data_IF_008461577198
#
_entry.id   IF_008461577198
#
_cell.length_a   1.000
_cell.length_b   1.000
_cell.length_c   1.000
_cell.angle_alpha   90.00
_cell.angle_beta   90.00
_cell.angle_gamma   90.00
#
_symmetry.space_group_name_H-M   'P 1'
#
loop_
_entity.id
_entity.type
_entity.pdbx_description
1 polymer ?
#
# COMPACT_ATOMS: atom_id res chain seq x y z
N UNK A 1 3.96 -30.89 -21.79
CA UNK A 1 4.86 -29.71 -21.46
C UNK A 1 4.55 -29.41 -20.03
N UNK A 2 5.63 -29.10 -19.31
CA UNK A 2 5.48 -28.54 -18.20
C UNK A 2 4.37 -27.90 -17.78
N UNK A 3 4.27 -26.55 -18.23
CA UNK A 3 3.34 -25.91 -18.24
C UNK A 3 1.53 -25.93 -17.90
N UNK A 4 1.26 -27.00 -18.35
CA UNK A 4 0.03 -27.42 -18.51
C UNK A 4 -0.26 -27.65 -16.77
N UNK A 5 0.82 -28.08 -16.33
CA UNK A 5 0.71 -28.94 -14.90
C UNK A 5 0.71 -27.87 -14.09
N UNK A 6 2.14 -26.78 -13.97
CA UNK A 6 1.41 -26.01 -13.34
C UNK A 6 0.24 -24.57 -13.62
N UNK A 7 0.06 -24.72 -14.19
CA UNK A 7 -1.35 -24.08 -14.43
C UNK A 7 -2.52 -24.88 -13.89
N UNK A 8 -2.33 -26.04 -13.84
CA UNK A 8 -3.38 -26.94 -13.06
C UNK A 8 -3.21 -26.31 -11.57
N UNK A 9 -2.05 -26.10 -10.93
CA UNK A 9 -2.11 -25.59 -9.93
C UNK A 9 -1.88 -24.33 -9.17
N UNK A 10 -2.15 -23.46 -10.26
CA UNK A 10 -2.45 -21.79 -10.06
C UNK A 10 -4.01 -22.05 -10.11
N UNK A 11 -4.95 -22.60 -10.42
CA UNK A 11 -6.31 -22.88 -10.57
C UNK A 11 -6.59 -23.22 -9.16
N UNK A 12 -5.77 -24.37 -9.10
CA UNK A 12 -6.19 -24.77 -7.53
C UNK A 12 -5.87 -23.62 -6.36
N UNK A 13 -5.00 -23.21 -6.58
CA UNK A 13 -4.37 -22.28 -5.56
C UNK A 13 -5.56 -20.73 -6.03
N UNK A 14 -5.74 -20.52 -7.18
CA UNK A 14 -6.96 -19.63 -7.12
C UNK A 14 -8.24 -19.64 -6.59
N UNK A 15 -8.92 -21.22 -6.10
CA UNK A 15 -9.86 -21.65 -6.16
C UNK A 15 -9.55 -21.16 -4.45
N UNK A 16 -8.69 -21.37 -3.35
CA UNK A 16 -8.64 -21.57 -2.39
C UNK A 16 -7.76 -20.19 -1.52
N UNK A 17 -7.80 -18.92 -1.99
CA UNK A 17 -7.18 -17.85 -1.95
C UNK A 17 -8.12 -16.60 -2.35
N UNK A 18 -7.81 -15.74 -1.40
CA UNK A 18 -8.98 -13.93 -2.22
C UNK A 18 -8.10 -13.34 -2.77
N UNK A 19 -6.62 -13.78 -2.82
CA UNK A 19 -5.85 -13.03 -3.89
C UNK A 19 -5.10 -14.11 -4.26
N UNK A 20 -4.46 -14.85 -4.94
CA UNK A 20 -3.80 -15.90 -5.32
C UNK A 20 -2.11 -15.66 -5.82
N UNK A 21 -1.90 -14.39 -5.98
CA UNK A 21 -0.75 -13.40 -6.33
C UNK A 21 0.04 -12.72 -4.90
N UNK A 22 -1.00 -12.48 -4.23
CA UNK A 22 -0.38 -11.20 -3.56
C UNK A 22 0.25 -12.09 -2.31
N UNK A 23 0.45 -12.83 -1.92
CA UNK A 23 1.24 -13.98 -1.12
C UNK A 23 2.52 -13.95 -2.07
N UNK A 24 2.79 -14.39 -3.12
CA UNK A 24 3.68 -14.61 -3.44
C UNK A 24 4.68 -13.31 -4.50
N UNK A 25 3.93 -12.30 -4.23
CA UNK A 25 4.47 -10.73 -4.69
C UNK A 25 4.99 -10.47 -3.54
N UNK A 26 4.36 -10.54 -2.52
CA UNK A 26 4.60 -9.45 -1.19
C UNK A 26 6.47 -10.46 -1.08
N UNK A 27 6.42 -11.76 -1.24
CA UNK A 27 7.38 -12.87 -0.56
C UNK A 27 8.30 -12.21 -1.73
N UNK A 28 8.30 -12.41 -3.28
CA UNK A 28 9.34 -12.11 -4.31
C UNK A 28 9.82 -10.56 -4.22
N UNK A 29 8.65 -9.63 -4.39
CA UNK A 29 9.11 -8.29 -4.75
C UNK A 29 10.05 -7.48 -3.62
N UNK A 30 9.27 -7.69 -2.17
CA UNK A 30 9.74 -7.03 -0.73
C UNK A 30 10.60 -7.63 -0.06
N UNK A 31 9.78 -8.98 0.00
CA UNK A 31 10.34 -10.05 1.41
C UNK A 31 12.00 -10.63 1.43
N UNK A 32 11.85 -10.84 -0.25
CA UNK A 32 13.28 -11.26 -0.55
C UNK A 32 14.69 -10.85 -0.57
N UNK A 33 14.18 -9.69 -1.30
CA UNK A 33 15.77 -9.12 -1.54
C UNK A 33 16.30 -8.21 -0.44
N UNK A 34 17.99 -8.88 -0.49
CA UNK A 34 18.63 -8.98 0.81
C UNK A 34 19.05 -7.27 0.91
N UNK A 35 19.20 -6.30 -0.50
CA UNK A 35 19.99 -5.27 -0.42
C UNK A 35 19.06 -4.22 0.78
N UNK A 36 20.14 -3.07 1.03
CA UNK A 36 19.81 -2.37 1.98
C UNK A 36 18.07 -1.65 1.79
N UNK A 37 17.55 -1.57 2.48
CA UNK A 37 15.78 -1.52 2.33
C UNK A 37 15.95 0.42 2.29
N UNK A 38 16.69 1.16 2.97
CA UNK A 38 16.88 2.86 2.81
C UNK A 38 17.06 3.15 1.85
N UNK A 39 17.58 3.11 0.65
CA UNK A 39 17.56 3.81 -0.64
C UNK A 39 16.60 3.30 -1.64
N UNK A 40 16.62 1.83 -1.69
CA UNK A 40 15.87 1.17 -2.80
C UNK A 40 14.91 0.64 -2.62
N UNK A 41 13.56 0.79 -1.42
CA UNK A 41 12.33 0.25 -1.61
C UNK A 41 11.80 0.54 -0.89
N UNK A 42 12.57 2.22 -0.25
CA UNK A 42 11.36 3.23 0.92
C UNK A 42 10.92 4.29 -0.36
N UNK A 43 9.72 4.40 -0.37
CA UNK A 43 8.96 5.90 -1.16
C UNK A 43 8.96 6.90 0.15
N UNK A 44 9.58 7.65 -0.24
CA UNK A 44 9.46 9.45 0.29
C UNK A 44 8.77 10.15 0.04
N UNK A 45 7.40 10.71 0.64
CA UNK A 45 6.95 11.64 0.46
C UNK A 45 7.58 12.92 1.82
N UNK A 46 7.41 14.20 0.76
CA UNK A 46 8.32 15.08 1.66
C UNK A 46 6.99 16.55 1.47
N UNK A 47 5.93 16.21 1.46
CA UNK A 47 4.87 17.10 1.91
C UNK A 47 4.71 17.83 2.92
N UNK A 48 4.86 17.39 3.86
CA UNK A 48 4.99 18.24 4.72
C UNK A 48 6.78 18.91 5.48
N UNK A 49 7.34 18.39 4.52
CA UNK A 49 8.65 19.26 4.69
C UNK A 49 8.67 20.15 3.81
N UNK A 50 8.07 20.66 2.73
CA UNK A 50 8.28 22.16 1.88
C UNK A 50 7.05 23.05 3.08
N UNK A 51 6.31 22.85 3.98
CA UNK A 51 5.19 23.76 4.68
C UNK A 51 5.57 23.85 5.60
N UNK A 52 6.10 25.41 5.78
CA UNK A 52 6.57 26.19 7.04
C UNK A 52 5.66 26.93 7.67
N UNK A 53 4.80 26.82 8.33
CA UNK A 53 3.80 27.79 8.75
C UNK A 53 4.19 28.30 9.71
N UNK A 54 5.50 27.86 11.11
CA UNK A 54 5.88 28.48 11.81
C UNK A 54 7.44 27.55 11.84
N UNK A 55 8.40 28.87 12.75
CA UNK A 55 9.72 28.24 12.62
C UNK A 55 10.22 27.07 13.74
N UNK A 56 9.26 27.15 14.71
CA UNK A 56 9.43 26.10 15.77
C UNK A 56 9.52 24.61 14.89
N UNK A 57 9.80 23.61 15.30
CA UNK A 57 9.93 22.35 14.42
C UNK A 57 9.38 21.62 15.81
N UNK A 58 9.51 22.16 17.09
CA UNK A 58 8.72 21.08 17.63
C UNK A 58 7.04 21.66 17.49
N UNK A 59 6.76 22.36 17.26
CA UNK A 59 5.28 23.00 16.90
C UNK A 59 4.61 21.95 15.75
N UNK A 60 5.98 22.07 14.33
CA UNK A 60 5.74 21.35 13.34
C UNK A 60 5.36 19.93 13.88
N UNK A 61 6.55 19.09 14.06
CA UNK A 61 6.03 17.98 14.68
C UNK A 61 4.81 17.83 15.46
N UNK A 62 4.60 18.50 16.34
CA UNK A 62 3.83 18.24 17.26
C UNK A 62 2.10 18.48 16.40
N UNK A 63 2.32 19.07 15.64
CA UNK A 63 0.77 19.16 14.67
C UNK A 63 1.00 17.94 13.42
N UNK A 64 2.19 17.33 12.85
CA UNK A 64 2.14 16.26 12.10
C UNK A 64 1.55 14.81 13.14
N UNK A 65 1.89 14.69 14.42
CA UNK A 65 1.81 13.94 15.10
C UNK A 65 0.18 13.94 15.59
N UNK A 66 -0.41 14.64 15.72
CA UNK A 66 -1.91 15.37 16.03
C UNK A 66 -2.78 14.78 14.85
N UNK A 67 -2.58 15.17 13.42
CA UNK A 67 -3.14 14.72 12.42
C UNK A 67 -3.19 13.42 12.17
N UNK A 68 -1.58 12.12 12.37
CA UNK A 68 -1.66 11.33 12.29
C UNK A 68 -2.96 10.21 13.37
N UNK A 69 -2.89 10.78 14.42
CA UNK A 69 -3.75 10.40 15.64
C UNK A 69 -5.21 10.74 14.85
N UNK A 70 -5.58 11.57 14.88
CA UNK A 70 -7.01 11.73 13.55
C UNK A 70 -7.17 11.18 12.75
N UNK A 71 -6.44 10.72 11.99
CA UNK A 71 -6.44 10.20 10.89
C UNK A 71 -6.31 8.19 11.36
N UNK A 72 -5.80 8.39 12.13
CA UNK A 72 -5.58 6.45 12.82
C UNK A 72 -6.84 6.44 13.71
N UNK A 73 -7.42 7.45 14.41
CA UNK A 73 -8.93 7.28 14.71
C UNK A 73 -10.23 6.93 13.65
N UNK A 74 -9.90 8.07 13.16
CA UNK A 74 -10.98 7.76 11.49
C UNK A 74 -10.92 6.12 10.83
N UNK A 75 -9.34 5.66 10.64
CA UNK A 75 -9.54 4.30 10.44
C UNK A 75 -10.15 3.33 11.55
N UNK A 76 -9.97 3.50 12.78
CA UNK A 76 -10.07 2.67 13.63
C UNK A 76 -11.68 2.13 13.54
N UNK A 77 -12.52 3.42 13.62
CA UNK A 77 -14.08 3.47 13.66
C UNK A 77 -14.52 3.40 11.87
N UNK A 78 -13.76 3.13 11.33
CA UNK A 78 -14.18 2.72 9.48
C UNK A 78 -14.93 3.87 8.86
N UNK A 79 -14.41 5.62 9.76
CA UNK A 79 -14.86 6.35 9.10
C UNK A 79 -14.29 6.92 7.27
N UNK A 80 -13.31 6.65 7.61
CA UNK A 80 -12.54 6.97 5.84
C UNK A 80 -13.62 6.68 4.93
N UNK A 81 -13.06 7.52 4.37
CA UNK A 81 -14.15 7.42 2.93
C UNK A 81 -13.33 6.51 2.07
N UNK A 82 -14.34 5.47 1.14
CA UNK A 82 -13.37 4.82 0.36
C UNK A 82 -12.73 5.45 -0.99
N UNK A 83 -11.64 5.61 -1.20
CA UNK A 83 -11.11 6.03 -2.47
C UNK A 83 -11.68 5.12 -3.68
N UNK A 84 -12.69 5.85 -3.97
CA UNK A 84 -13.77 5.54 -5.04
C UNK A 84 -13.13 5.62 -6.39
N UNK A 85 -11.91 4.58 -6.69
CA UNK A 85 -11.45 4.47 -8.39
C UNK A 85 -13.00 4.05 -9.53
N UNK A 86 -13.39 5.18 -9.50
CA UNK A 86 -14.38 5.55 -10.51
C UNK A 86 -14.22 6.33 -11.62
N UNK A 87 -13.33 5.04 -12.32
CA UNK A 87 -12.84 5.45 -13.26
C UNK A 87 -13.64 4.36 -14.42
N UNK A 88 -15.04 4.58 -14.40
CA UNK A 88 -16.30 3.39 -15.64
C UNK A 88 -15.09 2.94 -16.48
N UNK A 89 -14.68 1.60 -16.36
CA UNK A 89 -14.59 0.94 -17.23
C UNK A 89 -15.42 0.98 -18.40
N UNK A 90 -15.82 2.18 -19.23
CA UNK A 90 -16.76 1.77 -20.29
C UNK A 90 -16.12 0.34 -21.09
N UNK A 91 -16.76 -0.83 -21.14
CA UNK A 91 -16.79 -1.94 -21.85
C UNK A 91 -17.90 -2.27 -22.79
N UNK A 92 -18.00 -0.57 -23.84
CA UNK A 92 -18.29 -0.81 -25.27
C UNK A 92 -18.66 -2.44 -25.59
N UNK A 93 -20.03 -2.36 -25.56
CA UNK A 93 -20.31 -3.84 -26.35
C UNK A 93 -20.36 -3.68 -28.18
#
# INVERSE_FOLDING_TARGET
TIGKKLQRYLWLKWLISTNYVSDWWEKFVYLRGRSPIMVNSNFYGLDAAYIHPTTIQTARAANVVCAAFQYRSELDHQETKPVSSAKKMYILH
#
